data_IF_100049506744
#
_entry.id   IF_100049506744
#
_cell.length_a   1.000
_cell.length_b   1.000
_cell.length_c   1.000
_cell.angle_alpha   90.00
_cell.angle_beta   90.00
_cell.angle_gamma   90.00
#
_symmetry.space_group_name_H-M   'P 1'
#
loop_
_entity.id
_entity.type
_entity.pdbx_description
1 polymer ?
#
# COMPACT_ATOMS: atom_id res chain seq x y z
N UNK A 1 -5.97 -12.19 -10.43
CA UNK A 1 -7.04 -13.35 -9.69
C UNK A 1 -8.01 -13.31 -9.30
N UNK A 2 -9.09 -13.87 -9.11
CA UNK A 2 -9.82 -13.19 -7.91
C UNK A 2 -9.94 -13.95 -6.94
N UNK A 3 -10.49 -12.70 -5.88
CA UNK A 3 -10.05 -12.94 -4.40
C UNK A 3 -10.68 -13.97 -3.66
N UNK A 4 -11.97 -14.97 -4.02
CA UNK A 4 -12.27 -16.27 -3.20
C UNK A 4 -11.21 -17.44 -3.78
N UNK A 5 -10.07 -17.21 -5.06
CA UNK A 5 -9.28 -18.26 -5.54
C UNK A 5 -8.37 -18.10 -4.41
N UNK A 6 -7.66 -16.91 -4.62
CA UNK A 6 -6.58 -16.38 -3.40
C UNK A 6 -6.67 -16.32 -1.76
N UNK A 7 -7.90 -16.72 -1.17
CA UNK A 7 -8.13 -16.41 -0.40
C UNK A 7 -8.20 -18.17 0.33
N UNK A 8 -8.85 -19.15 -0.29
CA UNK A 8 -9.03 -20.77 -0.53
C UNK A 8 -7.15 -21.07 -0.53
N UNK A 9 -6.41 -20.40 -1.81
CA UNK A 9 -4.67 -20.49 -2.04
C UNK A 9 -4.06 -20.07 -0.10
N UNK A 10 -4.39 -18.95 -0.11
CA UNK A 10 -3.61 -18.39 1.35
C UNK A 10 -4.24 -19.34 2.44
N UNK A 11 -5.51 -19.84 2.83
CA UNK A 11 -5.51 -20.65 3.93
C UNK A 11 -5.21 -21.95 3.52
N UNK A 12 -4.86 -22.02 2.58
CA UNK A 12 -4.46 -24.49 1.81
C UNK A 12 -5.95 -24.70 2.42
N UNK A 13 -6.90 -23.91 2.02
CA UNK A 13 -8.65 -24.68 1.66
C UNK A 13 -8.79 -25.14 0.67
N UNK A 14 -9.52 -26.65 0.62
CA UNK A 14 -9.44 -27.24 -0.96
C UNK A 14 -11.01 -26.39 -0.92
N UNK A 15 -11.26 -26.54 -2.47
CA UNK A 15 -12.86 -26.21 -3.50
C UNK A 15 -13.69 -27.28 -2.76
N UNK A 16 -13.05 -28.48 -2.39
CA UNK A 16 -14.32 -29.44 -1.90
C UNK A 16 -14.66 -29.04 -0.51
N UNK A 17 -13.45 -28.88 0.19
CA UNK A 17 -14.17 -28.74 2.09
C UNK A 17 -14.70 -27.42 2.14
N UNK A 18 -14.73 -26.45 1.17
CA UNK A 18 -14.97 -25.21 1.48
C UNK A 18 -16.46 -25.32 0.70
N UNK A 19 -16.99 -26.31 -0.37
CA UNK A 19 -18.19 -26.79 -0.92
C UNK A 19 -19.20 -27.53 0.40
N UNK A 20 -18.15 -28.54 1.10
CA UNK A 20 -19.02 -29.10 2.23
C UNK A 20 -19.66 -28.71 3.30
N UNK A 21 -18.27 -27.26 3.88
CA UNK A 21 -18.84 -26.56 4.72
C UNK A 21 -20.00 -25.51 4.39
N UNK A 22 -20.08 -25.02 3.16
CA UNK A 22 -21.45 -24.24 2.73
C UNK A 22 -22.53 -25.27 2.32
N UNK A 23 -22.47 -26.75 2.68
CA UNK A 23 -23.76 -27.36 1.64
C UNK A 23 -23.96 -27.22 0.56
N UNK A 24 -22.94 -27.33 -0.58
CA UNK A 24 -23.42 -27.56 -2.25
C UNK A 24 -22.11 -28.17 -2.97
N UNK A 25 -22.26 -28.18 -3.63
CA UNK A 25 -21.50 -29.00 -4.67
C UNK A 25 -20.20 -28.30 -5.25
N UNK A 26 -19.00 -29.07 -4.55
CA UNK A 26 -18.01 -28.58 -5.55
C UNK A 26 -17.78 -27.52 -7.00
N UNK A 27 -18.70 -28.06 -7.90
CA UNK A 27 -19.01 -27.41 -9.51
C UNK A 27 -19.58 -26.12 -8.82
N UNK A 28 -19.91 -26.21 -8.05
CA UNK A 28 -20.28 -24.16 -7.62
C UNK A 28 -19.24 -23.38 -7.37
N UNK A 29 -18.72 -24.31 -6.37
CA UNK A 29 -17.48 -23.17 -6.09
C UNK A 29 -16.08 -22.95 -7.21
N UNK A 30 -16.12 -24.09 -8.05
CA UNK A 30 -15.33 -23.76 -9.25
C UNK A 30 -16.11 -22.74 -10.51
N UNK A 31 -17.82 -22.83 -10.64
CA UNK A 31 -18.21 -21.45 -11.39
C UNK A 31 -17.75 -20.47 -10.46
N UNK A 32 -18.09 -20.06 -9.52
CA UNK A 32 -17.39 -18.63 -8.90
C UNK A 32 -16.35 -18.55 -8.82
N UNK A 33 -14.98 -19.28 -8.91
CA UNK A 33 -13.72 -18.95 -9.24
C UNK A 33 -13.14 -18.58 -10.99
N UNK A 34 -14.13 -18.91 -11.54
CA UNK A 34 -13.99 -18.81 -13.19
C UNK A 34 -14.88 -18.04 -13.54
N UNK A 35 -15.69 -17.13 -12.62
CA UNK A 35 -16.00 -15.50 -12.77
C UNK A 35 -17.55 -16.37 -14.07
N UNK A 36 -17.94 -17.45 -14.14
CA UNK A 36 -19.21 -18.24 -14.77
C UNK A 36 -20.40 -17.65 -14.05
N UNK A 37 -20.21 -18.46 -12.18
CA UNK A 37 -21.75 -17.76 -11.67
C UNK A 37 -21.28 -16.47 -10.34
N UNK A 38 -21.62 -15.44 -10.03
CA UNK A 38 -21.39 -14.89 -8.83
C UNK A 38 -21.76 -15.39 -7.55
N UNK A 39 -20.85 -15.23 -6.44
CA UNK A 39 -21.06 -15.98 -4.94
C UNK A 39 -22.36 -15.25 -4.77
N UNK A 40 -23.45 -16.46 -4.34
CA UNK A 40 -24.88 -15.21 -3.70
C UNK A 40 -24.62 -14.94 -2.71
N UNK A 41 -25.30 -14.20 -1.85
CA UNK A 41 -25.47 -12.95 -1.44
C UNK A 41 -25.01 -13.76 0.06
N UNK A 42 -25.95 -14.91 0.04
CA UNK A 42 -26.22 -16.00 1.33
C UNK A 42 -25.47 -16.28 2.15
N UNK A 43 -24.07 -16.48 1.35
CA UNK A 43 -22.72 -16.89 1.67
C UNK A 43 -21.54 -16.33 1.77
N UNK A 44 -22.09 -14.72 1.33
CA UNK A 44 -21.02 -13.77 1.42
C UNK A 44 -20.94 -13.75 3.02
N UNK A 45 -21.74 -13.61 4.16
CA UNK A 45 -21.62 -13.14 5.40
C UNK A 45 -20.84 -14.96 6.32
N UNK A 46 -21.14 -15.78 5.55
CA UNK A 46 -20.33 -17.10 6.06
C UNK A 46 -19.18 -17.15 5.49
N UNK A 47 -19.21 -16.62 4.64
CA UNK A 47 -17.31 -16.57 4.11
C UNK A 47 -17.16 -15.19 4.75
N UNK A 48 -17.07 -14.43 4.93
CA UNK A 48 -16.83 -13.13 5.83
C UNK A 48 -16.35 -13.76 7.38
N UNK A 49 -17.58 -14.37 8.24
CA UNK A 49 -16.88 -14.39 9.38
C UNK A 49 -16.17 -15.92 9.17
N UNK A 50 -16.14 -16.85 8.48
CA UNK A 50 -15.01 -18.20 8.21
C UNK A 50 -13.49 -17.39 8.21
N UNK A 51 -13.49 -16.64 6.94
CA UNK A 51 -11.84 -16.17 6.85
C UNK A 51 -11.39 -15.07 7.51
N UNK A 52 -12.62 -14.21 7.97
CA UNK A 52 -12.26 -12.90 8.40
C UNK A 52 -11.66 -11.58 7.85
N UNK A 53 -12.69 -11.98 5.97
CA UNK A 53 -12.19 -10.78 5.31
C UNK A 53 -13.98 -10.63 4.52
N UNK A 54 -13.50 -9.48 4.88
CA UNK A 54 -14.68 -7.80 3.90
C UNK A 54 -15.33 -8.77 2.48
N UNK A 55 -16.85 -9.31 2.43
CA UNK A 55 -17.20 -9.83 1.39
C UNK A 55 -17.08 -9.24 0.25
N UNK A 56 -16.52 -7.81 0.19
CA UNK A 56 -15.97 -7.34 -1.33
C UNK A 56 -14.94 -8.34 -2.19
N UNK A 57 -13.90 -8.32 -0.90
CA UNK A 57 -12.70 -9.26 -1.58
C UNK A 57 -13.04 -10.40 -2.29
N UNK A 58 -13.84 -11.16 -1.67
CA UNK A 58 -14.14 -12.98 -2.85
C UNK A 58 -14.66 -12.53 -4.21
N UNK A 59 -15.51 -11.60 -4.19
CA UNK A 59 -15.48 -10.97 -5.68
C UNK A 59 -15.54 -10.23 -6.41
N UNK A 60 -14.03 -9.45 -6.03
CA UNK A 60 -13.49 -8.67 -7.24
C UNK A 60 -12.08 -9.05 -7.91
N UNK A 61 -11.30 -9.23 -8.64
CA UNK A 61 -9.72 -9.18 -9.16
C UNK A 61 -9.45 -8.54 -7.86
N UNK A 62 -8.32 -8.87 -7.13
CA UNK A 62 -7.33 -8.38 -5.88
C UNK A 62 -6.42 -7.84 -6.39
N UNK A 63 -6.01 -6.27 -6.14
CA UNK A 63 -4.64 -5.98 -6.36
C UNK A 63 -3.73 -6.15 -5.46
N UNK A 64 -2.74 -6.30 -5.91
CA UNK A 64 -1.44 -6.59 -5.03
C UNK A 64 -1.35 -6.01 -3.55
N UNK A 65 -1.92 -4.80 -3.26
CA UNK A 65 -1.98 -4.00 -1.83
C UNK A 65 -3.00 -5.19 -1.47
N UNK A 66 -4.20 -4.85 -1.91
CA UNK A 66 -5.13 -6.07 -1.22
C UNK A 66 -4.97 -7.45 -0.78
N UNK A 67 -4.49 -8.26 -1.74
CA UNK A 67 -3.98 -9.18 -1.47
C UNK A 67 -2.61 -9.30 -0.29
N UNK A 68 -2.15 -8.69 -0.18
CA UNK A 68 -1.12 -7.92 1.44
C UNK A 68 -2.07 -7.56 2.27
N UNK A 69 -2.66 -7.04 2.12
CA UNK A 69 -3.78 -6.42 3.29
C UNK A 69 -4.69 -7.79 3.61
N UNK A 70 -5.41 -9.01 2.55
CA UNK A 70 -5.43 -10.20 3.36
C UNK A 70 -4.42 -11.04 3.88
N UNK A 71 -3.59 -11.00 3.54
CA UNK A 71 -2.57 -11.87 4.20
C UNK A 71 -2.21 -11.26 5.50
N UNK A 72 -2.27 -10.33 6.24
CA UNK A 72 -2.23 -9.27 7.20
C UNK A 72 -3.17 -9.44 7.84
N UNK A 73 -4.32 -9.96 7.51
CA UNK A 73 -5.61 -9.93 8.43
C UNK A 73 -5.68 -11.57 8.99
N UNK A 74 -4.94 -12.34 8.04
CA UNK A 74 -4.49 -14.06 8.51
C UNK A 74 -3.22 -13.59 9.41
N UNK A 75 -2.68 -13.53 9.28
CA UNK A 75 -1.73 -13.09 9.92
C UNK A 75 -1.54 -12.48 11.54
N UNK A 76 -2.38 -11.60 11.38
CA UNK A 76 -3.12 -11.09 12.87
C UNK A 76 -4.04 -12.04 13.46
N UNK A 77 -4.92 -12.79 12.94
CA UNK A 77 -5.44 -14.08 13.53
C UNK A 77 -4.88 -14.96 14.15
N UNK A 78 -4.12 -15.72 12.84
CA UNK A 78 -2.94 -16.52 13.50
C UNK A 78 -1.67 -16.26 14.45
N UNK A 79 -1.50 -15.24 14.84
CA UNK A 79 0.07 -14.79 15.34
C UNK A 79 -0.89 -13.94 16.42
N UNK A 80 -1.70 -13.58 16.43
CA UNK A 80 -2.67 -12.30 17.76
C UNK A 80 -1.50 -11.29 18.30
N UNK A 81 -0.89 -10.84 17.78
CA UNK A 81 0.17 -9.92 17.69
C UNK A 81 0.08 -8.59 18.48
N UNK A 82 0.44 -8.37 19.76
CA UNK A 82 0.12 -7.23 20.32
C UNK A 82 1.95 -5.88 20.15
N UNK A 83 0.83 -4.70 20.09
CA UNK A 83 1.45 -3.46 20.06
C UNK A 83 2.86 -3.03 20.59
N UNK A 84 3.91 -3.03 20.75
CA UNK A 84 5.14 -2.85 21.11
C UNK A 84 5.61 -0.98 21.56
N UNK A 85 5.44 -0.75 20.16
CA UNK A 85 5.50 1.11 20.51
C UNK A 85 4.58 1.76 19.29
N UNK A 86 4.76 2.57 18.47
CA UNK A 86 4.17 3.26 17.85
C UNK A 86 5.62 4.08 17.22
N UNK A 87 5.77 3.86 16.06
CA UNK A 87 6.74 4.85 15.02
C UNK A 87 5.80 6.28 14.24
N UNK A 88 6.27 7.50 14.35
CA UNK A 88 5.81 8.25 13.41
C UNK A 88 6.17 8.25 12.20
N UNK A 89 5.22 8.48 11.15
CA UNK A 89 5.81 8.23 9.76
C UNK A 89 4.84 8.71 8.77
N UNK A 90 5.61 9.43 7.85
CA UNK A 90 5.32 10.46 6.49
C UNK A 90 4.08 9.39 5.58
N UNK A 91 2.96 9.68 5.78
CA UNK A 91 1.77 8.51 4.82
C UNK A 91 1.27 9.72 3.62
N UNK A 92 1.41 9.44 2.52
CA UNK A 92 0.96 9.82 1.56
C UNK A 92 -0.59 9.24 0.71
N UNK A 93 -1.17 10.53 1.13
CA UNK A 93 -2.97 9.96 0.95
C UNK A 93 -3.98 10.72 0.06
N UNK A 94 -4.78 10.60 0.88
CA UNK A 94 -6.28 11.81 0.76
C UNK A 94 -5.72 13.21 1.28
N UNK A 95 -4.54 13.16 2.41
CA UNK A 95 -3.97 14.16 2.89
C UNK A 95 -2.85 14.06 3.81
N UNK A 96 -1.86 14.55 3.49
CA UNK A 96 -0.20 13.80 3.11
C UNK A 96 -0.73 14.13 5.03
N UNK A 97 0.21 13.36 5.87
CA UNK A 97 0.14 13.83 7.21
C UNK A 97 1.09 13.20 8.00
N UNK A 98 1.86 12.88 9.17
CA UNK A 98 2.66 12.36 9.93
C UNK A 98 1.53 11.64 11.09
N UNK A 99 1.29 9.96 10.87
CA UNK A 99 0.80 9.02 11.60
C UNK A 99 1.83 8.04 12.77
N UNK A 100 0.92 7.67 13.24
CA UNK A 100 1.78 7.01 14.33
C UNK A 100 1.23 5.34 13.89
N UNK A 101 1.79 4.41 13.45
CA UNK A 101 1.91 3.18 12.96
C UNK A 101 2.99 2.63 13.89
N UNK A 102 1.92 1.64 14.17
CA UNK A 102 2.14 0.55 15.36
C UNK A 102 3.18 -0.63 14.81
N UNK A 103 4.13 -0.46 16.06
CA UNK A 103 5.23 -1.87 15.69
C UNK A 103 4.72 -2.42 16.47
N UNK A 104 4.57 -3.62 15.98
CA UNK A 104 4.28 -5.46 16.87
C UNK A 104 5.45 -5.81 17.10
N UNK A 105 4.92 -6.73 18.03
CA UNK A 105 5.89 -7.91 18.85
C UNK A 105 6.38 -9.24 17.96
N UNK A 106 5.31 -8.86 16.29
CA UNK A 106 5.90 -9.96 15.56
C UNK A 106 6.35 -9.45 14.25
N UNK A 107 7.66 -9.67 14.22
CA UNK A 107 8.50 -9.13 12.95
C UNK A 107 7.60 -9.70 11.73
N UNK A 108 6.59 -10.66 11.34
CA UNK A 108 6.33 -11.56 10.64
C UNK A 108 4.93 -10.11 10.25
N UNK A 109 4.73 -9.31 10.89
CA UNK A 109 3.56 -8.69 11.02
C UNK A 109 4.23 -7.28 10.77
N UNK A 110 5.07 -6.59 10.95
CA UNK A 110 6.05 -5.41 10.76
C UNK A 110 6.58 -5.56 9.06
N UNK A 111 7.24 -6.71 9.03
CA UNK A 111 7.16 -6.93 7.78
C UNK A 111 6.27 -7.09 6.23
N UNK A 112 4.81 -7.29 6.81
CA UNK A 112 3.89 -7.17 6.07
C UNK A 112 3.37 -5.98 5.67
N UNK A 113 3.17 -5.26 6.94
CA UNK A 113 2.82 -3.52 6.93
C UNK A 113 3.90 -3.11 6.42
N UNK A 114 5.20 -2.92 6.42
CA UNK A 114 6.29 -2.13 5.11
C UNK A 114 5.86 -2.96 3.67
N UNK A 115 5.43 -3.99 3.76
CA UNK A 115 5.35 -4.46 1.99
C UNK A 115 4.15 -3.49 1.75
N UNK A 116 3.19 -3.51 2.61
CA UNK A 116 1.87 -2.89 2.09
C UNK A 116 2.49 -1.36 1.55
N UNK A 117 2.80 -1.10 2.31
CA UNK A 117 3.37 0.58 2.34
C UNK A 117 4.13 0.73 1.32
N UNK A 118 5.15 -0.11 0.60
CA UNK A 118 5.71 -0.36 -0.57
C UNK A 118 5.32 -0.35 -1.59
N UNK A 119 4.09 -1.35 -2.07
CA UNK A 119 3.05 -1.49 -2.64
C UNK A 119 2.26 -0.30 -2.89
N UNK A 120 1.63 0.27 -1.82
CA UNK A 120 0.92 1.66 -2.13
C UNK A 120 1.79 2.51 -2.75
N UNK A 121 3.00 2.68 -2.57
CA UNK A 121 3.76 3.49 -2.91
C UNK A 121 4.04 3.34 -4.55
N UNK A 122 4.19 2.27 -5.14
CA UNK A 122 4.58 1.82 -6.44
C UNK A 122 2.96 1.88 -7.19
N UNK A 123 1.99 1.68 -6.56
CA UNK A 123 1.03 2.13 -7.50
C UNK A 123 0.28 3.62 -7.42
N UNK A 124 0.65 4.45 -6.13
CA UNK A 124 0.54 6.31 -6.40
C UNK A 124 1.81 6.63 -7.78
N UNK A 125 3.26 5.67 -7.48
CA UNK A 125 3.83 6.20 -8.60
C UNK A 125 3.95 5.68 -9.90
N UNK A 126 2.76 4.63 -10.06
CA UNK A 126 2.40 4.26 -11.16
C UNK A 126 1.24 5.69 -11.86
N UNK A 127 0.73 5.18 -10.95
CA UNK A 127 -0.42 6.48 -11.02
C UNK A 127 -0.06 7.62 -11.28
N UNK A 128 0.63 8.44 -11.30
CA UNK A 128 1.57 9.73 -11.23
C UNK A 128 1.93 10.01 -12.90
N UNK A 129 2.78 8.87 -13.36
CA UNK A 129 3.33 8.82 -14.34
C UNK A 129 1.96 8.32 -15.87
N UNK A 130 1.04 7.40 -15.38
CA UNK A 130 -0.14 7.45 -16.28
C UNK A 130 -1.43 8.63 -16.22
N UNK A 131 -0.85 9.59 -15.94
CA UNK A 131 -1.82 11.15 -15.75
C UNK A 131 -1.72 11.27 -17.49
N UNK A 132 -0.86 11.43 -18.11
CA UNK A 132 -1.15 12.35 -19.33
C UNK A 132 -0.48 11.23 -20.15
N UNK A 133 -0.86 11.25 -21.46
CA UNK A 133 -0.48 10.00 -22.69
C UNK A 133 1.05 10.18 -22.91
N UNK A 134 1.05 11.30 -23.39
CA UNK A 134 2.42 11.99 -24.29
C UNK A 134 2.85 13.05 -22.94
N UNK A 135 3.83 12.25 -22.23
CA UNK A 135 4.28 12.66 -21.05
C UNK A 135 5.42 14.02 -21.31
N UNK A 136 5.29 15.03 -21.08
CA UNK A 136 6.24 15.83 -22.07
C UNK A 136 7.68 16.21 -20.46
N UNK A 137 7.46 15.75 -19.30
CA UNK A 137 8.89 15.52 -18.45
C UNK A 137 9.06 13.68 -18.10
N UNK A 138 8.79 13.12 -19.18
CA UNK A 138 8.99 11.90 -18.88
C UNK A 138 10.77 11.43 -18.66
N UNK A 139 11.23 12.54 -19.26
CA UNK A 139 12.91 12.20 -18.88
C UNK A 139 13.57 12.65 -17.17
N UNK A 140 12.39 13.81 -16.63
CA UNK A 140 12.20 14.06 -15.47
C UNK A 140 12.44 12.63 -14.53
N UNK A 141 11.09 11.77 -14.83
CA UNK A 141 10.68 10.55 -13.91
C UNK A 141 11.78 9.80 -13.96
N UNK A 142 12.62 9.62 -15.36
CA UNK A 142 14.05 8.54 -15.17
C UNK A 142 14.98 8.57 -14.34
N UNK A 143 15.24 10.76 -14.03
CA UNK A 143 16.10 11.12 -13.77
C UNK A 143 16.29 10.64 -12.10
N UNK A 144 14.47 10.83 -11.69
CA UNK A 144 14.11 10.62 -10.30
C UNK A 144 14.07 8.58 -10.35
N UNK A 145 13.99 7.93 -10.37
CA UNK A 145 14.08 6.97 -10.75
C UNK A 145 16.06 6.40 -10.73
N UNK A 146 16.69 7.13 -11.55
CA UNK A 146 18.52 6.64 -11.53
C UNK A 146 18.70 7.31 -10.24
N UNK A 147 18.36 8.26 -9.62
CA UNK A 147 18.53 9.36 -8.62
C UNK A 147 18.09 8.59 -7.09
N UNK A 148 16.91 7.65 -6.80
CA UNK A 148 16.68 6.77 -6.28
C UNK A 148 17.41 5.67 -5.70
N UNK A 149 18.00 4.88 -7.29
CA UNK A 149 18.31 3.57 -7.51
C UNK A 149 20.31 3.72 -6.90
N UNK A 150 21.11 4.95 -7.59
CA UNK A 150 22.11 4.95 -7.34
C UNK A 150 22.91 6.09 -6.39
N UNK A 151 21.55 6.92 -5.65
CA UNK A 151 21.97 8.12 -4.88
C UNK A 151 20.80 8.09 -3.59
N UNK A 152 20.55 6.94 -3.62
CA UNK A 152 18.98 7.20 -2.31
C UNK A 152 20.14 7.18 -0.78
N UNK A 153 21.55 6.63 -0.85
CA UNK A 153 22.32 7.48 0.71
C UNK A 153 22.49 8.38 0.70
N UNK A 154 22.41 9.65 -0.65
CA UNK A 154 22.89 10.66 -0.05
C UNK A 154 21.92 11.71 0.34
N UNK A 155 22.70 12.38 1.47
CA UNK A 155 21.58 13.24 2.25
C UNK A 155 21.44 14.32 1.76
N UNK A 156 21.61 15.23 0.60
CA UNK A 156 21.58 16.05 -0.42
C UNK A 156 20.09 15.78 -1.21
N UNK A 157 20.00 14.18 -1.40
CA UNK A 157 18.62 14.28 -2.37
C UNK A 157 17.79 14.19 -1.48
N UNK A 158 17.78 13.71 -0.06
CA UNK A 158 16.60 13.81 0.66
C UNK A 158 15.92 15.17 1.26
N UNK A 159 16.73 15.84 1.65
CA UNK A 159 16.76 17.01 1.50
C UNK A 159 16.33 18.03 1.06
N UNK A 160 16.63 17.70 -0.51
CA UNK A 160 16.58 18.20 -1.91
C UNK A 160 14.88 18.11 -2.08
N UNK A 161 14.62 17.19 -1.88
CA UNK A 161 12.92 16.47 -1.77
C UNK A 161 11.71 17.00 -1.53
N UNK A 162 12.45 16.68 0.37
CA UNK A 162 11.87 17.40 1.27
C UNK A 162 11.20 19.05 0.81
N UNK A 163 12.84 19.85 0.45
CA UNK A 163 12.42 21.70 0.03
C UNK A 163 11.67 21.49 -1.05
N UNK A 164 11.58 20.76 -1.86
CA UNK A 164 11.17 20.45 -2.99
C UNK A 164 9.30 20.71 -2.89
N UNK A 165 9.20 19.76 -1.75
CA UNK A 165 8.13 19.07 -1.27
C UNK A 165 7.48 20.27 -0.21
N UNK A 166 8.22 21.01 0.53
CA UNK A 166 7.61 21.81 1.00
C UNK A 166 7.34 23.68 0.46
N UNK A 167 8.38 23.89 -0.99
CA UNK A 167 8.23 25.03 -1.72
C UNK A 167 7.17 24.74 -2.65
N UNK A 168 7.12 23.52 -3.38
CA UNK A 168 5.70 23.21 -3.91
C UNK A 168 4.16 23.11 -3.08
N UNK A 169 4.65 23.43 -1.95
CA UNK A 169 3.12 23.70 -1.15
C UNK A 169 2.44 21.99 -0.92
N UNK A 170 2.78 21.14 -1.09
CA UNK A 170 2.69 19.43 -1.31
C UNK A 170 2.72 18.73 0.07
N UNK A 171 4.12 19.06 0.77
CA UNK A 171 4.16 18.93 2.29
C UNK A 171 3.76 20.40 3.31
N UNK A 172 3.27 19.82 4.44
CA UNK A 172 3.01 20.87 4.87
C UNK A 172 4.17 21.02 6.16
N UNK A 173 4.03 22.71 6.46
CA UNK A 173 5.44 23.39 7.01
C UNK A 173 5.73 22.62 8.61
N UNK A 174 4.95 21.81 9.18
CA UNK A 174 5.17 21.07 9.95
C UNK A 174 5.78 19.69 10.36
N UNK A 175 6.02 19.05 9.27
CA UNK A 175 7.00 18.40 8.94
C UNK A 175 8.06 18.01 8.62
N UNK A 176 9.00 18.47 8.70
CA UNK A 176 10.44 18.33 9.02
C UNK A 176 11.29 17.80 9.73
N UNK A 177 12.35 17.23 8.75
CA UNK A 177 13.24 16.09 9.02
C UNK A 177 14.32 16.66 10.02
N UNK A 178 14.44 17.89 10.44
CA UNK A 178 15.08 18.78 11.61
C UNK A 178 15.55 20.02 10.84
N UNK A 179 16.27 20.64 12.41
CA UNK A 179 16.41 22.20 11.78
C UNK A 179 18.09 21.97 11.11
N UNK A 180 18.50 21.03 10.72
CA UNK A 180 19.32 21.29 9.21
C UNK A 180 18.79 21.32 8.11
N UNK A 181 17.35 20.79 8.19
CA UNK A 181 16.28 20.82 6.99
C UNK A 181 15.95 22.28 6.79
N UNK A 182 15.22 22.98 7.73
CA UNK A 182 14.90 23.99 7.92
C UNK A 182 15.61 25.32 7.46
N UNK A 183 17.21 24.83 8.26
CA UNK A 183 18.29 25.80 7.41
C UNK A 183 18.60 25.83 6.18
N UNK A 184 19.12 24.34 5.58
CA UNK A 184 18.69 23.99 3.92
C UNK A 184 17.78 24.72 3.28
N UNK A 185 16.73 24.82 3.90
CA UNK A 185 15.34 25.05 2.72
C UNK A 185 15.59 26.49 2.75
N UNK A 186 15.77 27.48 3.67
CA UNK A 186 16.24 28.52 3.85
C UNK A 186 17.03 29.03 2.80
N UNK A 187 18.34 28.36 3.07
CA UNK A 187 19.51 28.86 1.95
C UNK A 187 19.09 28.86 0.23
N UNK A 188 18.10 27.32 0.53
CA UNK A 188 17.71 27.30 -1.22
C UNK A 188 16.42 27.78 -1.85
N UNK A 189 15.48 28.51 -0.80
CA UNK A 189 14.53 29.22 -1.42
C UNK A 189 14.79 30.75 -1.86
N UNK A 190 15.85 31.04 -1.19
CA UNK A 190 16.55 32.31 -1.59
C UNK A 190 16.75 31.69 -2.79
N UNK A 191 17.41 31.09 -3.24
CA UNK A 191 18.36 30.97 -4.76
C UNK A 191 16.80 30.54 -6.25
N UNK A 192 15.96 29.36 -5.12
CA UNK A 192 14.47 29.59 -6.49
C UNK A 192 13.55 30.73 -6.29
N UNK A 193 13.55 31.83 -5.87
CA UNK A 193 12.90 32.77 -6.01
C UNK A 193 13.11 33.84 -6.21
N UNK A 194 14.96 33.54 -6.70
CA UNK A 194 15.43 34.46 -7.94
C UNK A 194 15.60 33.73 -9.20
N UNK A 195 15.31 32.62 -9.65
CA UNK A 195 15.59 31.90 -10.58
C UNK A 195 14.13 31.54 -11.02
N UNK A 196 12.83 31.46 -10.73
CA UNK A 196 11.19 31.05 -10.96
C UNK A 196 10.65 32.00 -11.77
N UNK A 197 11.30 32.24 -12.92
CA UNK A 197 10.88 33.31 -13.91
C UNK A 197 10.67 32.56 -14.89
#
# INVERSE_FOLDING_TARGET
>A
MIGLEYILSLYNMQHIELAERLGIKKQNINLWIKRKQNIPKKYLPILKEMFGIEEEYFTKELTEVEKLEIQKEKLKRDLKPVIKNYEQQFMIGDMNDIIEVPIYDKDEINAIERSIEKAKLVSKFKQAIEIVDDHPYLDTFKLIVELLEKAQHEPILHKTVEALAHYCEVLPDWVSSGPEQDEFESELFEVFDDHNF
#
